data_IF_897545220772
#
_entry.id   IF_897545220772
#
_cell.length_a   1.000
_cell.length_b   1.000
_cell.length_c   1.000
_cell.angle_alpha   90.00
_cell.angle_beta   90.00
_cell.angle_gamma   90.00
#
_symmetry.space_group_name_H-M   'P 1'
#
loop_
_entity.id
_entity.type
_entity.pdbx_description
1 polymer ?
#
# COMPACT_ATOMS: atom_id res chain seq x y z
N UNK A 1 1.33 22.50 -3.90
CA UNK A 1 -0.15 21.86 -4.21
C UNK A 1 -0.78 21.24 -2.95
N UNK A 2 -2.26 21.42 -2.67
CA UNK A 2 -2.93 21.33 -1.57
C UNK A 2 -3.70 19.73 -2.09
N UNK A 3 -2.87 19.13 -1.36
CA UNK A 3 -3.62 17.33 -1.71
C UNK A 3 -4.40 17.29 -0.19
N UNK A 4 -5.07 16.06 -0.41
CA UNK A 4 -6.33 16.21 0.52
C UNK A 4 -6.58 14.26 0.55
N UNK A 5 -7.45 13.79 1.66
CA UNK A 5 -7.92 12.66 1.87
C UNK A 5 -9.57 12.92 1.25
N UNK A 6 -9.85 12.09 0.32
CA UNK A 6 -11.48 12.57 -0.33
C UNK A 6 -12.49 11.25 -0.05
N UNK A 7 -13.21 11.63 0.76
CA UNK A 7 -14.65 10.40 1.01
C UNK A 7 -15.53 10.55 0.80
N UNK A 8 -15.51 11.42 -0.35
CA UNK A 8 -17.08 11.34 -1.68
C UNK A 8 -17.50 9.89 -1.66
N UNK A 9 -16.51 8.72 -1.63
CA UNK A 9 -16.89 7.14 -2.22
C UNK A 9 -17.31 6.31 -1.12
N UNK A 10 -17.02 6.70 0.14
CA UNK A 10 -17.28 5.94 1.39
C UNK A 10 -18.38 5.15 1.04
N UNK A 11 -19.91 5.96 1.21
CA UNK A 11 -20.98 5.27 0.99
C UNK A 11 -21.22 4.17 0.17
N UNK A 12 -20.62 4.48 -1.01
CA UNK A 12 -20.75 3.92 -2.18
C UNK A 12 -19.71 2.73 -2.75
N UNK A 13 -18.32 3.03 -2.82
CA UNK A 13 -17.33 2.08 -2.57
C UNK A 13 -16.27 1.26 -1.09
N UNK A 14 -16.75 2.24 -0.62
CA UNK A 14 -16.14 2.35 0.65
C UNK A 14 -14.24 2.31 0.56
N UNK A 15 -14.20 3.76 -0.15
CA UNK A 15 -12.64 3.90 0.07
C UNK A 15 -12.48 5.25 0.44
N UNK A 16 -11.39 5.44 0.57
CA UNK A 16 -11.26 7.20 0.78
C UNK A 16 -9.61 7.43 0.07
N UNK A 17 -9.35 7.76 -0.97
CA UNK A 17 -8.06 8.49 -1.59
C UNK A 17 -7.73 9.76 -1.71
N UNK A 18 -6.45 9.51 -1.89
CA UNK A 18 -5.75 11.14 -2.10
C UNK A 18 -5.56 11.74 -3.47
N UNK A 19 -6.05 12.74 -3.19
CA UNK A 19 -6.21 13.79 -4.56
C UNK A 19 -5.98 15.55 -4.26
N UNK A 20 -5.40 15.82 -5.21
CA UNK A 20 -5.34 16.76 -5.32
C UNK A 20 -5.75 17.88 -5.98
N UNK A 21 -6.45 19.44 -5.94
CA UNK A 21 -7.00 20.43 -6.70
C UNK A 21 -7.03 19.98 -8.26
N UNK A 22 -8.30 20.25 -9.06
CA UNK A 22 -8.27 19.66 -10.07
C UNK A 22 -8.11 18.11 -10.73
N UNK A 23 -8.08 17.63 -9.59
CA UNK A 23 -7.89 15.99 -9.86
C UNK A 23 -6.29 15.15 -10.21
N UNK A 24 -5.56 16.21 -9.92
CA UNK A 24 -3.94 16.08 -9.79
C UNK A 24 -3.76 14.73 -8.61
N UNK A 25 -2.78 13.54 -9.01
CA UNK A 25 -2.68 12.58 -8.08
C UNK A 25 -1.24 12.94 -7.15
N UNK A 26 -0.66 12.52 -6.48
CA UNK A 26 0.09 12.56 -6.32
C UNK A 26 1.38 12.07 -5.99
N UNK A 27 2.32 12.75 -6.09
CA UNK A 27 4.03 11.87 -5.93
C UNK A 27 3.59 10.57 -5.02
N UNK A 28 5.15 10.24 -4.56
CA UNK A 28 5.63 9.16 -3.85
C UNK A 28 6.93 9.10 -3.28
N UNK A 29 6.62 9.75 -2.39
CA UNK A 29 7.82 9.76 -0.84
C UNK A 29 8.00 8.23 -0.52
N UNK A 30 9.24 8.15 0.11
CA UNK A 30 9.75 6.94 0.83
C UNK A 30 9.91 6.89 2.39
N UNK A 31 9.23 6.23 2.80
CA UNK A 31 9.29 5.88 4.75
C UNK A 31 10.42 4.66 4.81
N UNK A 32 10.83 4.75 5.73
CA UNK A 32 11.76 3.40 5.86
C UNK A 32 11.50 2.82 7.58
N UNK A 33 10.06 3.28 7.90
CA UNK A 33 10.25 2.73 9.49
C UNK A 33 10.11 1.48 9.67
N UNK A 34 10.39 1.28 10.98
CA UNK A 34 9.72 -0.14 11.56
C UNK A 34 11.32 -1.01 11.56
N UNK A 35 10.88 -2.11 11.35
CA UNK A 35 11.49 -3.35 12.10
C UNK A 35 12.81 -3.21 10.56
N UNK A 36 14.38 -3.33 10.92
CA UNK A 36 15.28 -2.80 10.00
C UNK A 36 15.62 -4.45 9.77
N UNK A 37 16.59 -4.57 8.69
CA UNK A 37 17.38 -5.57 8.41
C UNK A 37 16.73 -6.11 7.08
N UNK A 38 16.91 -6.87 6.42
CA UNK A 38 16.52 -7.63 5.45
C UNK A 38 16.82 -6.33 4.16
N UNK A 39 16.05 -6.90 3.03
CA UNK A 39 16.61 -5.77 1.75
C UNK A 39 17.65 -5.75 1.66
N UNK A 40 17.65 -4.81 0.31
CA UNK A 40 19.24 -4.46 -0.38
C UNK A 40 19.73 -3.12 -0.01
N UNK A 41 19.45 -2.88 1.35
CA UNK A 41 20.18 -1.52 2.22
C UNK A 41 19.94 -0.56 1.42
N UNK A 42 18.70 0.14 0.64
CA UNK A 42 18.57 1.49 0.37
C UNK A 42 18.01 2.05 1.08
N UNK A 43 17.32 1.63 2.14
CA UNK A 43 16.76 2.52 3.63
C UNK A 43 17.81 3.21 4.13
N UNK A 44 19.29 2.82 4.05
CA UNK A 44 20.50 2.75 4.59
C UNK A 44 20.65 4.58 4.31
N UNK A 45 20.31 5.12 3.92
CA UNK A 45 20.34 6.48 2.74
C UNK A 45 19.24 7.33 4.26
N UNK A 46 17.78 7.00 4.19
CA UNK A 46 17.44 7.48 4.66
C UNK A 46 17.83 8.53 6.28
N UNK A 47 17.38 9.83 6.23
CA UNK A 47 17.97 10.52 7.52
C UNK A 47 16.90 10.53 8.77
N UNK A 48 15.42 10.35 8.19
CA UNK A 48 14.34 10.21 8.66
C UNK A 48 14.11 9.08 9.84
N UNK A 49 14.78 8.12 9.27
CA UNK A 49 13.96 6.84 9.65
C UNK A 49 13.72 6.19 11.08
N UNK A 50 12.59 5.97 11.54
CA UNK A 50 12.39 5.71 12.83
C UNK A 50 12.09 4.17 13.29
N UNK A 51 12.61 3.68 14.54
CA UNK A 51 12.61 2.60 14.85
C UNK A 51 11.06 1.46 15.28
N UNK A 52 10.22 2.41 14.58
CA UNK A 52 8.84 1.71 14.72
C UNK A 52 7.52 2.33 14.22
N UNK A 53 6.83 1.46 13.06
CA UNK A 53 5.71 2.31 12.52
C UNK A 53 4.18 2.25 13.44
N UNK A 54 3.27 2.83 13.30
CA UNK A 54 2.44 3.48 14.25
C UNK A 54 1.46 2.31 14.66
N UNK A 55 1.41 0.48 13.36
CA UNK A 55 0.58 -0.40 14.10
C UNK A 55 1.64 -1.68 14.55
N UNK A 56 2.90 -1.00 15.00
CA UNK A 56 3.51 -2.22 15.41
C UNK A 56 2.63 -3.18 16.56
N UNK A 57 2.30 -2.73 17.68
CA UNK A 57 1.77 -3.74 18.39
C UNK A 57 -0.18 -4.05 18.21
N UNK A 58 -0.49 -4.01 17.25
CA UNK A 58 -1.36 -4.41 16.66
C UNK A 58 -0.73 -5.72 15.52
N UNK A 59 0.68 -5.36 15.06
CA UNK A 59 0.78 -6.37 14.71
C UNK A 59 1.13 -7.94 15.73
N UNK A 60 2.09 -7.21 16.57
CA UNK A 60 2.77 -7.96 17.51
C UNK A 60 1.49 -8.67 18.19
N UNK A 61 0.07 -8.35 18.39
CA UNK A 61 -1.03 -8.91 18.58
C UNK A 61 -1.82 -10.25 17.85
N UNK A 62 -1.18 -10.15 16.26
CA UNK A 62 -1.07 -11.43 15.70
C UNK A 62 -0.67 -12.45 15.69
N UNK A 63 0.57 -12.75 16.65
CA UNK A 63 1.41 -13.70 17.29
C UNK A 63 1.88 -14.61 15.66
N UNK A 64 2.49 -13.43 14.83
CA UNK A 64 2.86 -14.40 13.74
C UNK A 64 4.16 -14.70 14.17
N UNK A 65 4.95 -13.99 14.42
CA UNK A 65 6.68 -14.12 15.08
C UNK A 65 7.23 -12.56 14.39
N UNK A 66 6.16 -11.93 13.72
CA UNK A 66 6.89 -10.42 13.18
C UNK A 66 6.42 -9.64 14.38
N UNK A 67 7.91 -8.40 14.40
CA UNK A 67 7.42 -7.61 15.63
C UNK A 67 6.94 -6.25 15.41
N UNK A 68 7.32 -5.69 14.07
CA UNK A 68 6.94 -4.54 13.18
C UNK A 68 6.78 -5.02 11.88
N UNK A 69 6.17 -3.40 10.78
CA UNK A 69 6.16 -3.91 9.56
C UNK A 69 7.80 -3.61 9.11
N UNK A 70 8.54 -4.25 7.85
CA UNK A 70 9.20 -3.59 7.81
C UNK A 70 10.02 -2.87 6.11
N UNK A 71 9.93 -2.06 6.22
CA UNK A 71 9.72 -1.33 4.74
C UNK A 71 10.16 -1.98 3.54
N UNK A 72 11.19 -3.25 3.50
CA UNK A 72 12.26 -3.89 2.76
C UNK A 72 11.31 -4.55 2.28
N UNK A 73 10.32 -5.37 3.03
CA UNK A 73 9.57 -6.49 2.85
C UNK A 73 7.90 -6.38 2.74
N UNK A 74 7.52 -5.51 3.61
CA UNK A 74 6.01 -5.30 3.80
C UNK A 74 5.48 -4.04 2.92
N UNK A 75 5.12 -4.02 1.83
CA UNK A 75 4.52 -2.90 0.88
C UNK A 75 3.53 -2.34 2.23
N UNK A 76 3.50 -1.23 2.68
CA UNK A 76 2.60 -0.29 3.24
C UNK A 76 3.15 0.90 2.55
N UNK A 77 1.42 2.03 3.79
CA UNK A 77 1.56 3.63 3.03
C UNK A 77 1.21 4.09 4.18
N UNK A 78 2.07 4.92 4.49
CA UNK A 78 2.07 6.52 5.59
C UNK A 78 0.23 7.04 5.08
N UNK A 79 -0.45 6.44 5.67
CA UNK A 79 -1.91 7.49 5.72
C UNK A 79 -2.47 8.19 6.82
N UNK A 80 -2.86 8.90 6.72
CA UNK A 80 -3.56 10.06 7.73
C UNK A 80 -2.38 11.24 7.99
N UNK A 81 -2.58 11.99 9.21
CA UNK A 81 -1.79 13.01 9.96
C UNK A 81 -1.98 12.82 10.94
N UNK A 82 -1.05 12.68 12.07
CA UNK A 82 -1.26 12.75 13.21
C UNK A 82 -0.29 14.22 13.58
N UNK A 83 -0.65 15.06 14.40
CA UNK A 83 0.06 15.57 15.47
C UNK A 83 -0.40 17.00 15.97
N UNK A 84 0.42 18.19 16.41
CA UNK A 84 -0.33 19.11 17.29
C UNK A 84 -0.08 20.63 16.71
N UNK A 85 0.91 20.76 15.95
CA UNK A 85 1.32 21.96 14.77
C UNK A 85 0.48 22.37 14.67
N UNK A 86 0.41 24.09 15.24
CA UNK A 86 -0.70 25.05 15.14
C UNK A 86 -0.85 24.95 12.73
N UNK A 87 -1.92 25.04 12.29
CA UNK A 87 -2.32 24.90 11.05
C UNK A 87 -1.92 23.92 10.03
N UNK A 88 -1.39 23.29 10.81
CA UNK A 88 -1.24 21.94 10.06
C UNK A 88 -2.38 20.75 9.89
N UNK A 89 -3.04 20.44 9.01
CA UNK A 89 -3.96 19.48 8.64
C UNK A 89 -3.63 18.37 9.07
N UNK A 90 -4.31 18.05 10.22
CA UNK A 90 -5.10 16.36 10.59
C UNK A 90 -5.62 15.64 10.20
N UNK A 91 -5.59 14.68 10.17
CA UNK A 91 -6.58 12.98 9.34
C UNK A 91 -6.59 12.19 10.46
N UNK A 92 -7.50 12.06 10.72
CA UNK A 92 -7.48 10.47 11.10
C UNK A 92 -8.70 9.14 10.47
N UNK A 93 -7.83 8.27 9.74
CA UNK A 93 -8.59 7.67 8.46
C UNK A 93 -9.47 6.09 9.54
N UNK A 94 -9.35 6.35 11.00
CA UNK A 94 -9.77 5.26 11.15
C UNK A 94 -11.42 5.22 12.40
N UNK A 95 -12.02 7.02 12.47
CA UNK A 95 -12.89 7.77 12.39
C UNK A 95 -13.74 7.51 10.94
N UNK A 96 -12.87 7.30 10.06
CA UNK A 96 -13.89 6.94 8.74
C UNK A 96 -13.66 5.69 8.75
N UNK A 97 -13.67 4.75 9.21
CA UNK A 97 -13.89 3.24 9.08
C UNK A 97 -12.86 2.39 7.84
N UNK A 98 -11.39 3.28 8.14
CA UNK A 98 -10.00 2.60 7.44
C UNK A 98 -9.52 2.01 8.92
N UNK A 99 -8.92 0.91 8.75
CA UNK A 99 -8.93 0.01 10.08
C UNK A 99 -7.08 -0.39 9.79
N UNK A 100 -6.51 -0.07 11.10
CA UNK A 100 -4.76 -0.59 11.19
C UNK A 100 -4.89 -2.02 10.49
N UNK A 101 -3.83 -1.69 9.73
CA UNK A 101 -3.09 -2.44 8.93
C UNK A 101 -4.22 -3.55 7.72
N UNK A 102 -5.04 -2.78 7.59
CA UNK A 102 -6.35 -2.81 6.76
C UNK A 102 -5.44 -3.04 5.03
N UNK A 103 -5.50 -3.81 4.02
CA UNK A 103 -5.24 -3.84 2.42
C UNK A 103 -5.77 -2.01 2.24
N UNK A 104 -4.74 -2.02 1.38
CA UNK A 104 -4.85 -0.59 0.32
C UNK A 104 -4.27 -0.92 -0.71
N UNK A 105 -4.93 -0.04 -1.81
CA UNK A 105 -4.09 -0.35 -3.36
C UNK A 105 -3.39 1.44 -3.78
N UNK A 106 -2.02 0.91 -4.30
CA UNK A 106 -1.04 2.09 -5.06
C UNK A 106 -1.37 2.10 -6.37
N UNK A 107 -2.10 2.64 -7.05
CA UNK A 107 -1.96 2.76 -8.54
C UNK A 107 -1.03 4.03 -9.04
N UNK A 108 0.02 3.21 -9.88
CA UNK A 108 1.53 4.06 -10.46
C UNK A 108 1.81 3.11 -11.43
N UNK A 109 3.02 4.24 -12.29
CA UNK A 109 2.90 3.64 -13.20
C UNK A 109 2.34 2.21 -14.22
N UNK A 110 1.01 2.68 -14.20
CA UNK A 110 0.26 1.86 -14.94
C UNK A 110 -0.05 0.41 -14.53
N UNK A 111 0.07 0.39 -13.05
CA UNK A 111 -0.37 -0.83 -12.62
C UNK A 111 -1.03 -0.83 -11.45
N UNK A 112 -0.71 -1.60 -10.60
CA UNK A 112 -1.74 -1.77 -9.31
C UNK A 112 -0.71 -2.17 -8.00
N UNK A 113 -0.22 -1.64 -7.50
CA UNK A 113 0.45 -2.11 -6.08
C UNK A 113 -0.41 -2.31 -4.88
N UNK A 114 -0.49 -3.27 -4.16
CA UNK A 114 -1.24 -4.02 -2.62
C UNK A 114 -0.09 -3.28 -1.80
N UNK A 115 -0.88 -2.91 -0.72
CA UNK A 115 -0.03 -2.83 0.18
C UNK A 115 -1.14 -2.87 1.66
N UNK A 116 -0.55 -2.47 2.94
CA UNK A 116 -1.64 -2.56 4.02
C UNK A 116 -1.54 -0.96 4.61
N UNK A 117 -2.31 -0.77 5.15
CA UNK A 117 -2.07 1.08 5.92
C UNK A 117 -1.23 0.50 7.28
N UNK A 118 0.15 0.66 6.90
CA UNK A 118 1.14 0.25 8.07
C UNK A 118 1.79 1.83 9.27
N UNK A 119 1.81 3.13 8.71
CA UNK A 119 1.60 3.92 9.46
C UNK A 119 0.99 5.23 9.14
N UNK A 120 1.43 6.48 9.93
CA UNK A 120 0.87 7.62 9.56
C UNK A 120 1.93 8.71 9.87
N UNK A 121 1.51 10.06 9.18
CA UNK A 121 2.62 11.15 9.19
C UNK A 121 2.10 11.61 10.50
N UNK A 122 3.40 12.19 10.80
CA UNK A 122 3.70 12.99 12.47
C UNK A 122 3.78 14.42 12.11
N UNK A 123 3.78 15.01 12.95
CA UNK A 123 4.66 16.84 13.09
C UNK A 123 5.99 16.84 12.36
N UNK A 124 6.38 15.95 11.45
CA UNK A 124 7.94 16.08 10.45
C UNK A 124 7.82 17.35 9.41
N UNK A 125 8.98 17.11 8.92
CA UNK A 125 9.42 18.20 8.23
C UNK A 125 8.54 19.47 8.16
N UNK A 126 8.89 20.63 6.67
CA UNK A 126 8.46 21.82 6.80
C UNK A 126 6.88 21.59 6.80
N UNK A 127 5.84 20.89 6.53
CA UNK A 127 4.67 21.10 6.02
C UNK A 127 4.27 19.87 6.41
N UNK A 128 2.95 19.23 6.65
CA UNK A 128 2.21 17.98 6.66
C UNK A 128 2.03 17.17 5.39
N UNK A 129 2.74 15.87 6.02
CA UNK A 129 2.92 14.73 4.88
C UNK A 129 1.92 14.13 4.52
N UNK A 130 2.47 13.85 2.78
CA UNK A 130 1.09 13.04 2.32
C UNK A 130 1.83 11.86 1.14
N UNK A 131 1.32 11.30 0.71
CA UNK A 131 1.76 10.47 -0.47
C UNK A 131 2.98 9.25 -0.14
N UNK A 132 3.46 9.19 1.41
CA UNK A 132 4.35 8.48 1.79
C UNK A 132 4.48 6.93 1.92
N UNK A 133 5.00 5.61 1.56
CA UNK A 133 5.16 4.84 1.18
C UNK A 133 6.72 3.72 1.56
N UNK A 134 6.34 2.72 2.30
CA UNK A 134 7.47 1.61 2.26
C UNK A 134 8.20 1.71 0.92
N UNK A 135 9.91 1.63 0.70
CA UNK A 135 10.98 1.06 0.26
C UNK A 135 10.14 0.48 -1.09
N UNK A 136 9.65 -0.97 -0.33
CA UNK A 136 9.54 -1.82 -1.31
C UNK A 136 8.03 -1.74 -1.91
N UNK A 137 7.04 -1.23 -1.51
CA UNK A 137 6.36 -0.83 -2.46
C UNK A 137 6.33 0.14 -3.78
N UNK A 138 7.31 1.55 -3.27
CA UNK A 138 7.70 2.53 -3.70
C UNK A 138 8.97 1.43 -5.23
N UNK A 139 9.48 0.26 -4.69
CA UNK A 139 10.41 -0.02 -5.75
C UNK A 139 9.58 -1.02 -6.61
N UNK A 140 8.23 -1.33 -6.59
CA UNK A 140 6.95 -2.10 -6.73
C UNK A 140 6.99 -1.22 -8.23
N UNK A 141 6.67 -0.04 -7.78
CA UNK A 141 6.24 0.66 -8.87
C UNK A 141 6.87 1.62 -9.60
N UNK A 142 8.41 1.73 -8.91
CA UNK A 142 9.40 2.41 -10.19
C UNK A 142 10.80 1.41 -10.51
N UNK A 143 10.92 0.85 -9.55
CA UNK A 143 12.30 -0.04 -9.63
C UNK A 143 13.06 0.49 -8.49
N UNK A 144 14.85 -0.07 -9.43
CA UNK A 144 15.90 0.48 -7.47
C UNK A 144 15.95 1.56 -7.99
N UNK A 145 15.57 2.52 -9.04
CA UNK A 145 16.05 3.90 -8.38
C UNK A 145 15.56 4.52 -7.32
N UNK A 146 14.35 4.72 -6.61
CA UNK A 146 13.49 4.50 -5.38
C UNK A 146 15.11 4.40 -4.65
N UNK A 147 15.12 5.23 -3.56
CA UNK A 147 16.16 4.92 -2.02
C UNK A 147 15.45 5.55 -1.23
N UNK A 148 16.19 5.33 0.12
CA UNK A 148 15.49 6.06 1.53
C UNK A 148 15.68 7.90 1.72
N UNK A 149 16.25 8.19 0.91
CA UNK A 149 16.02 9.87 0.36
C UNK A 149 16.10 10.23 -1.17
N UNK A 150 15.28 8.82 -1.29
CA UNK A 150 14.56 10.13 -3.59
C UNK A 150 13.42 8.72 -3.83
N UNK A 151 12.14 9.36 -3.71
CA UNK A 151 11.08 8.83 -4.11
C UNK A 151 10.85 8.48 -5.43
N UNK A 152 9.39 9.47 -5.88
CA UNK A 152 9.32 9.81 -7.53
C UNK A 152 8.76 10.88 -7.20
N UNK A 153 8.94 12.01 -7.83
CA UNK A 153 8.30 13.40 -7.48
C UNK A 153 7.50 13.85 -8.64
N UNK A 154 7.04 12.79 -9.78
CA UNK A 154 5.75 13.06 -10.73
C UNK A 154 4.48 12.64 -9.99
N UNK A 155 3.14 13.79 -10.07
CA UNK A 155 2.21 13.47 -9.20
C UNK A 155 1.49 12.81 -10.43
N UNK A 156 1.59 11.05 -10.35
CA UNK A 156 0.87 10.23 -11.25
C UNK A 156 0.28 9.00 -10.32
N UNK A 157 0.58 9.13 -8.53
CA UNK A 157 0.37 8.19 -7.88
C UNK A 157 -1.25 8.35 -7.26
N UNK A 158 -2.07 7.03 -7.40
CA UNK A 158 -3.20 7.18 -6.67
C UNK A 158 -3.27 6.30 -5.35
N UNK A 159 -3.50 6.67 -4.26
CA UNK A 159 -3.43 6.12 -3.15
C UNK A 159 -4.90 5.51 -2.68
N UNK A 160 -5.17 4.67 -2.45
CA UNK A 160 -6.89 4.11 -1.92
C UNK A 160 -6.80 3.03 -1.05
N UNK A 161 -7.26 4.26 0.26
CA UNK A 161 -7.42 3.03 1.10
C UNK A 161 -9.02 2.06 1.60
N UNK A 162 -9.22 1.34 1.77
CA UNK A 162 -10.33 0.48 1.98
C UNK A 162 -11.08 0.49 3.30
N UNK A 163 -12.02 0.69 3.47
CA UNK A 163 -13.03 0.99 4.39
C UNK A 163 -13.51 -0.91 4.96
N UNK A 164 -14.03 -0.69 6.51
CA UNK A 164 -14.54 -1.87 6.38
C UNK A 164 -13.67 -2.97 6.90
N UNK A 165 -14.01 -3.75 8.07
CA UNK A 165 -13.48 -4.96 9.16
C UNK A 165 -12.96 -5.91 7.65
N UNK A 166 -13.98 -6.42 6.51
CA UNK A 166 -13.52 -6.85 5.86
C UNK A 166 -12.04 -6.59 4.96
N UNK A 167 -11.49 -5.03 4.96
CA UNK A 167 -10.31 -4.65 4.36
C UNK A 167 -9.25 -5.49 5.28
N UNK A 168 -9.46 -5.65 6.52
CA UNK A 168 -8.29 -6.24 7.13
C UNK A 168 -7.84 -7.99 6.87
N UNK A 169 -6.92 -8.16 6.76
CA UNK A 169 -6.04 -9.46 6.61
C UNK A 169 -6.42 -10.30 7.55
N UNK A 170 -5.98 -9.99 8.91
CA UNK A 170 -6.10 -10.24 10.22
C UNK A 170 -4.65 -10.68 10.17
N UNK A 171 -4.93 -12.07 11.47
CA UNK A 171 -3.38 -13.16 11.49
C UNK A 171 -3.08 -13.86 10.93
N UNK A 172 -3.52 -14.53 10.10
CA UNK A 172 -3.73 -15.21 9.21
C UNK A 172 -4.47 -15.01 7.61
N UNK A 173 -4.55 -14.00 7.39
CA UNK A 173 -4.76 -13.72 5.96
C UNK A 173 -3.74 -12.63 4.99
N UNK A 174 -2.75 -12.53 5.92
CA UNK A 174 -1.07 -12.01 5.35
C UNK A 174 -0.30 -12.67 5.62
N UNK A 175 0.96 -13.09 5.21
CA UNK A 175 2.22 -13.68 5.31
C UNK A 175 3.23 -13.12 5.89
N UNK A 176 2.45 -12.24 7.15
CA UNK A 176 3.27 -11.17 7.96
C UNK A 176 4.87 -11.43 8.41
N UNK A 177 5.22 -13.11 8.49
CA UNK A 177 6.66 -13.08 8.86
C UNK A 177 7.37 -13.22 7.39
N UNK A 178 6.73 -12.81 5.93
CA UNK A 178 7.29 -13.23 4.59
C UNK A 178 8.91 -12.63 4.89
N UNK A 179 9.99 -13.49 4.03
CA UNK A 179 11.05 -12.78 4.20
C UNK A 179 11.56 -12.27 2.27
N UNK A 180 10.28 -11.83 1.99
CA UNK A 180 10.84 -11.14 0.54
C UNK A 180 9.24 -10.59 0.30
N UNK A 181 9.29 -9.41 -0.61
CA UNK A 181 8.54 -8.44 -0.56
C UNK A 181 6.88 -9.50 -1.56
N UNK A 182 7.84 -10.38 -2.39
CA UNK A 182 6.76 -11.10 -3.46
C UNK A 182 5.61 -11.74 -2.49
N UNK A 183 6.52 -12.74 -1.27
CA UNK A 183 5.37 -13.41 -0.56
C UNK A 183 4.65 -12.63 0.33
N UNK A 184 4.94 -11.87 0.77
CA UNK A 184 4.04 -11.11 1.56
C UNK A 184 3.04 -10.26 0.58
N UNK A 185 3.10 -9.73 -0.81
CA UNK A 185 2.27 -8.74 -1.30
C UNK A 185 1.61 -9.79 -1.89
N UNK A 186 2.14 -10.92 -2.64
CA UNK A 186 1.17 -12.38 -3.15
C UNK A 186 -0.21 -12.90 -2.46
N UNK A 187 -0.09 -12.71 -0.47
CA UNK A 187 -0.45 -13.30 0.44
C UNK A 187 -1.86 -12.13 0.74
N UNK A 188 -1.78 -11.07 -0.26
CA UNK A 188 -2.74 -10.42 0.18
C UNK A 188 -3.49 -9.45 -0.90
N UNK A 189 -2.93 -9.93 -2.68
CA UNK A 189 -3.39 -9.93 -3.47
C UNK A 189 -4.62 -9.89 -3.51
N UNK A 190 -4.98 -11.80 -3.56
CA UNK A 190 -6.79 -11.79 -3.65
C UNK A 190 -7.61 -11.07 -2.92
N UNK A 191 -7.59 -10.67 -1.79
CA UNK A 191 -8.05 -9.66 -0.83
C UNK A 191 -8.28 -8.29 -1.59
N UNK A 192 -7.16 -7.77 -2.31
CA UNK A 192 -7.17 -6.38 -2.61
C UNK A 192 -7.34 -6.54 -3.89
N UNK A 193 -7.76 -7.59 -5.01
CA UNK A 193 -8.55 -7.49 -6.18
C UNK A 193 -10.55 -7.75 -5.79
N UNK A 194 -10.38 -8.64 -4.32
CA UNK A 194 -11.80 -8.39 -4.01
C UNK A 194 -12.15 -6.76 -3.75
N UNK A 195 -11.48 -6.56 -2.73
CA UNK A 195 -11.77 -4.97 -2.65
C UNK A 195 -12.13 -3.89 -3.58
N UNK A 196 -10.78 -3.97 -5.02
CA UNK A 196 -11.10 -3.03 -5.58
C UNK A 196 -11.98 -3.19 -6.94
N UNK A 197 -12.07 -4.69 -6.85
CA UNK A 197 -13.70 -4.74 -7.66
C UNK A 197 -15.10 -4.04 -7.40
N UNK A 198 -15.04 -3.33 -5.94
CA UNK A 198 -16.68 -2.64 -5.87
C UNK A 198 -16.24 -1.73 -6.27
N UNK A 199 -14.77 -1.09 -6.97
CA UNK A 199 -14.38 0.10 -7.07
C UNK A 199 -14.91 -0.09 -9.10
N UNK A 200 -14.39 -0.80 -9.50
CA UNK A 200 -14.29 -1.20 -10.72
C UNK A 200 -15.62 -1.77 -11.34
N UNK A 201 -16.48 -1.72 -10.40
CA UNK A 201 -17.68 -3.04 -10.54
C UNK A 201 -18.54 -1.57 -11.03
N UNK A 202 -18.45 -0.23 -10.49
CA UNK A 202 -19.09 0.88 -10.85
C UNK A 202 -19.32 1.53 -12.00
N UNK A 203 -17.91 1.71 -13.09
CA UNK A 203 -17.75 1.49 -14.27
C UNK A 203 -18.87 0.60 -15.28
N UNK A 204 -20.13 1.08 -15.42
CA UNK A 204 -20.51 0.60 -17.00
C UNK A 204 -19.74 1.15 -18.11
N UNK A 205 -18.46 1.39 -18.21
CA UNK A 205 -18.22 1.06 -19.30
C UNK A 205 -16.88 0.21 -19.16
N UNK A 206 -17.29 -0.99 -19.78
CA UNK A 206 -16.96 -2.08 -19.47
C UNK A 206 -15.05 -2.48 -19.91
N UNK A 207 -13.90 -2.68 -18.74
CA UNK A 207 -12.75 -3.35 -19.39
C UNK A 207 -13.23 -4.42 -18.96
N UNK A 208 -13.25 -5.31 -19.81
CA UNK A 208 -13.52 -6.79 -20.00
C UNK A 208 -11.80 -7.58 -18.69
N UNK A 209 -11.81 -7.90 -17.61
CA UNK A 209 -11.47 -8.74 -16.99
C UNK A 209 -11.34 -10.18 -17.80
N UNK A 210 -11.64 -10.20 -18.82
CA UNK A 210 -11.68 -11.80 -19.50
C UNK A 210 -10.02 -11.32 -19.86
N UNK A 211 -8.69 -10.78 -20.24
CA UNK A 211 -7.59 -11.47 -20.70
C UNK A 211 -6.50 -11.69 -19.25
N UNK A 212 -6.55 -11.44 -18.41
CA UNK A 212 -6.09 -12.17 -17.18
C UNK A 212 -5.80 -13.81 -16.51
N UNK A 213 -6.31 -14.34 -17.66
CA UNK A 213 -6.57 -16.27 -17.20
C UNK A 213 -5.93 -16.93 -18.18
N UNK A 214 -5.51 -16.53 -19.03
CA UNK A 214 -4.31 -17.19 -20.38
C UNK A 214 -2.86 -16.78 -20.27
N UNK A 215 -2.87 -17.71 -18.64
CA UNK A 215 -1.18 -18.08 -18.86
C UNK A 215 -0.93 -19.02 -17.86
N UNK A 216 -1.64 -19.76 -17.48
CA UNK A 216 -1.43 -21.10 -16.54
C UNK A 216 -2.38 -22.26 -17.33
N UNK A 217 -2.16 -23.02 -18.11
CA UNK A 217 -2.09 -24.32 -18.64
C UNK A 217 -1.70 -24.43 -19.57
N UNK A 218 -0.36 -25.08 -20.02
CA UNK A 218 0.41 -25.75 -20.76
C UNK A 218 1.23 -27.09 -20.05
N UNK A 219 0.84 -27.60 -19.29
CA UNK A 219 1.62 -29.30 -19.42
C UNK A 219 0.47 -29.71 -18.88
N UNK A 220 -0.25 -30.21 -20.03
CA UNK A 220 -0.95 -32.16 -19.95
C UNK A 220 -0.54 -32.25 -21.60
N UNK A 221 0.85 -33.18 -22.41
CA UNK A 221 0.51 -34.93 -22.14
C UNK A 221 0.17 -35.49 -23.20
N UNK A 222 0.85 -35.56 -24.12
CA UNK A 222 0.36 -36.72 -25.20
C UNK A 222 1.52 -37.74 -24.99
N UNK A 223 1.70 -38.89 -24.96
CA UNK A 223 2.76 -39.66 -25.31
C UNK A 223 1.82 -40.74 -26.16
N UNK A 224 2.24 -40.82 -26.93
CA UNK A 224 2.26 -42.15 -28.07
C UNK A 224 1.76 -42.16 -29.21
N UNK A 225 2.98 -43.01 -30.51
CA UNK A 225 3.24 -43.51 -31.42
C UNK A 225 2.28 -44.04 -32.91
N UNK A 226 3.22 -44.15 -33.61
CA UNK A 226 3.53 -45.05 -34.72
C UNK A 226 2.83 -43.96 -36.40
N UNK A 227 3.83 -44.02 -37.18
CA UNK A 227 4.55 -45.42 -37.89
C UNK A 227 5.84 -44.68 -38.64
#
# INVERSE_FOLDING_TARGET
>A
MHFVYCGDFVDKYKIIYLQGRGGNLANMDVDCDGAQGGGDGRCGSSTDTQSETTFRDVLRGYNTGQQDLNASLHPYVVFGNEGTKSGWPTFDPSQHGVKPLSVMAVICNNQVVYGVWGDTNGDDGPQAMIGEASISLATACYGDVINGNSGHDENDVLYIAFTGDEAVPGAQGAAWNATNYNDFESSITDLGNTLLSRVGSGCNGGLGIEKWLLYTAVLVGSVVLAM
#
